data_IF_914515379806
#
_entry.id   IF_914515379806
#
_cell.length_a   1.000
_cell.length_b   1.000
_cell.length_c   1.000
_cell.angle_alpha   90.00
_cell.angle_beta   90.00
_cell.angle_gamma   90.00
#
_symmetry.space_group_name_H-M   'P 1'
#
loop_
_entity.id
_entity.type
_entity.pdbx_description
1 polymer ?
#
# COMPACT_ATOMS: atom_id res chain seq x y z
N UNK A 1 -8.48 -9.46 -6.62
CA UNK A 1 -9.85 -8.87 -6.10
C UNK A 1 -10.61 -7.74 -7.24
N UNK A 2 -11.92 -8.37 -7.76
CA UNK A 2 -12.02 -7.90 -9.17
C UNK A 2 -13.11 -6.52 -8.35
N UNK A 3 -13.67 -6.41 -7.35
CA UNK A 3 -14.34 -5.04 -6.85
C UNK A 3 -13.56 -4.71 -5.47
N UNK A 4 -12.68 -4.78 -4.94
CA UNK A 4 -11.81 -4.47 -3.97
C UNK A 4 -11.44 -2.52 -4.83
N UNK A 5 -11.90 -1.88 -4.46
CA UNK A 5 -11.85 -0.36 -5.03
C UNK A 5 -10.97 0.54 -3.28
N UNK A 6 -11.41 0.40 -1.97
CA UNK A 6 -10.68 0.99 -1.06
C UNK A 6 -10.08 0.14 -0.44
N UNK A 7 -9.02 0.38 0.17
CA UNK A 7 -8.03 -0.99 0.92
C UNK A 7 -7.29 0.21 2.41
N UNK A 8 -7.81 0.38 3.41
CA UNK A 8 -7.22 0.77 4.55
C UNK A 8 -6.18 0.02 5.37
N UNK A 9 -5.19 0.21 6.05
CA UNK A 9 -4.37 -0.43 6.29
C UNK A 9 -4.07 0.65 7.64
N UNK A 10 -4.32 0.26 8.89
CA UNK A 10 -4.31 1.61 9.93
C UNK A 10 -3.41 0.74 11.42
N UNK A 11 -2.63 1.38 12.49
CA UNK A 11 -1.49 0.86 13.20
C UNK A 11 -1.36 -0.70 12.94
N UNK A 12 -0.43 -0.70 12.00
CA UNK A 12 -0.15 -2.11 11.38
C UNK A 12 1.16 -2.06 12.14
N UNK A 13 1.49 -2.05 12.94
CA UNK A 13 3.12 -2.07 13.49
C UNK A 13 3.75 -2.99 13.53
N UNK A 14 3.29 -4.59 13.28
CA UNK A 14 3.56 -5.64 12.78
C UNK A 14 3.82 -5.89 11.23
N UNK A 15 3.25 -5.22 10.02
CA UNK A 15 2.76 -5.71 8.87
C UNK A 15 4.63 -4.82 8.54
N UNK A 16 5.52 -5.97 8.21
CA UNK A 16 7.02 -5.64 7.41
C UNK A 16 6.74 -5.26 5.99
N UNK A 17 6.12 -5.70 5.29
CA UNK A 17 5.61 -5.37 3.91
C UNK A 17 3.87 -5.27 3.25
N UNK A 18 3.96 -4.86 2.45
CA UNK A 18 2.70 -5.26 1.84
C UNK A 18 2.58 -6.19 0.53
N UNK A 19 1.63 -6.80 0.80
CA UNK A 19 1.97 -8.38 -0.53
C UNK A 19 1.95 -7.58 -2.15
N UNK A 20 2.67 -6.75 -2.28
CA UNK A 20 2.72 -6.00 -4.08
C UNK A 20 2.17 -7.30 -4.91
N UNK A 21 2.36 -8.59 -5.06
CA UNK A 21 1.72 -9.26 -5.59
C UNK A 21 0.08 -9.47 -5.94
N UNK A 22 -0.11 -9.39 -4.50
CA UNK A 22 -2.14 -9.46 -4.06
C UNK A 22 -2.68 -7.81 -4.36
N UNK A 23 -1.60 -6.57 -4.42
CA UNK A 23 -2.24 -4.95 -4.96
C UNK A 23 -2.03 -5.27 -6.21
N UNK A 24 -1.17 -5.64 -6.82
CA UNK A 24 -1.32 -6.04 -8.63
C UNK A 24 -2.44 -6.91 -9.13
N UNK A 25 -3.10 -7.74 -8.06
CA UNK A 25 -4.23 -8.29 -8.80
C UNK A 25 -5.67 -7.49 -8.40
N UNK A 26 -5.08 -6.19 -7.29
CA UNK A 26 -6.13 -5.81 -6.93
C UNK A 26 -6.45 -4.54 -8.08
N UNK A 27 -6.80 -4.99 -9.05
CA UNK A 27 -6.70 -4.14 -10.40
C UNK A 27 -8.02 -3.08 -10.45
N UNK A 28 -9.02 -3.27 -9.36
CA UNK A 28 -10.02 -2.30 -9.62
C UNK A 28 -9.71 -1.35 -8.17
N UNK A 29 -8.66 -1.53 -7.55
CA UNK A 29 -7.88 -0.86 -6.08
C UNK A 29 -8.08 0.96 -7.14
N UNK A 30 -9.05 1.64 -6.11
CA UNK A 30 -9.23 3.23 -6.72
C UNK A 30 -7.88 3.75 -5.78
N UNK A 31 -8.32 3.34 -4.08
CA UNK A 31 -7.45 4.13 -2.99
C UNK A 31 -6.72 2.90 -2.36
N UNK A 32 -5.47 3.09 -1.87
CA UNK A 32 -5.07 2.98 -0.89
C UNK A 32 -4.75 3.89 0.35
N UNK A 33 -5.04 3.24 1.28
CA UNK A 33 -4.24 4.23 2.83
C UNK A 33 -3.79 3.13 3.86
N UNK A 34 -2.27 3.85 4.16
CA UNK A 34 -1.65 3.34 5.44
C UNK A 34 -0.98 4.25 5.99
N UNK A 35 -1.46 4.27 7.25
CA UNK A 35 -1.60 5.09 8.57
C UNK A 35 -0.56 4.62 9.64
N UNK A 36 -0.09 5.13 10.44
CA UNK A 36 0.29 4.72 11.64
C UNK A 36 1.66 2.89 11.34
N UNK A 37 1.59 2.39 10.80
CA UNK A 37 2.26 1.24 10.17
C UNK A 37 3.91 1.93 10.29
N UNK A 38 4.65 1.54 11.78
CA UNK A 38 5.33 2.41 11.38
C UNK A 38 6.94 1.42 10.84
N UNK A 39 6.68 0.07 11.10
CA UNK A 39 7.68 -1.16 10.26
C UNK A 39 7.83 -1.04 8.81
N UNK A 40 6.40 -0.98 8.47
CA UNK A 40 6.29 -1.04 7.20
C UNK A 40 6.74 0.57 6.39
N UNK A 41 7.24 1.02 6.91
CA UNK A 41 8.40 2.15 6.85
C UNK A 41 9.64 2.16 6.84
N UNK A 42 9.76 1.80 7.77
CA UNK A 42 11.82 1.43 7.69
C UNK A 42 12.33 0.24 6.78
N UNK A 43 11.24 -0.76 6.58
CA UNK A 43 11.52 -1.59 5.16
C UNK A 43 11.49 -0.81 3.95
N UNK A 44 10.51 0.53 3.69
CA UNK A 44 10.96 0.93 2.77
C UNK A 44 11.88 2.23 2.60
N UNK A 45 12.73 2.24 2.71
CA UNK A 45 13.87 3.38 2.70
C UNK A 45 13.59 4.50 1.53
N UNK A 46 13.38 3.87 0.52
CA UNK A 46 13.36 4.24 -1.07
C UNK A 46 11.91 4.59 -1.27
N UNK A 47 11.45 5.92 -0.31
CA UNK A 47 10.31 6.38 -1.28
C UNK A 47 9.63 6.39 -2.92
N UNK A 48 10.77 6.32 -3.21
CA UNK A 48 10.87 6.08 -5.46
C UNK A 48 10.33 4.99 -5.20
N UNK A 49 11.12 3.47 -4.84
CA UNK A 49 10.70 2.22 -5.04
C UNK A 49 9.31 2.08 -4.67
N UNK A 50 8.77 2.65 -3.30
CA UNK A 50 7.51 2.56 -3.37
C UNK A 50 6.26 3.35 -4.39
N UNK A 51 6.70 4.68 -4.91
CA UNK A 51 5.92 4.90 -5.90
C UNK A 51 5.80 3.77 -7.34
N UNK A 52 6.71 3.55 -7.37
CA UNK A 52 6.62 2.77 -8.63
C UNK A 52 5.90 1.75 -8.47
N UNK A 53 5.62 1.19 -7.69
CA UNK A 53 4.93 -0.13 -7.33
C UNK A 53 3.54 0.20 -7.44
N UNK A 54 2.90 1.17 -7.03
CA UNK A 54 1.48 1.60 -6.97
C UNK A 54 0.92 2.98 -7.53
N UNK A 55 1.90 2.87 -8.78
CA UNK A 55 1.47 3.60 -10.30
C UNK A 55 0.18 3.06 -10.85
N UNK A 56 0.07 2.03 -10.60
CA UNK A 56 -2.02 1.53 -10.69
C UNK A 56 -2.73 1.54 -10.10
N UNK A 57 -2.59 2.36 -8.56
CA UNK A 57 -3.57 2.73 -7.61
C UNK A 57 -3.78 4.63 -8.01
N UNK A 58 -4.35 5.06 -8.38
CA UNK A 58 -5.18 6.47 -8.29
C UNK A 58 -4.65 7.16 -7.52
N UNK A 59 -5.07 6.93 -6.23
CA UNK A 59 -4.77 7.47 -4.64
C UNK A 59 -4.01 6.78 -3.85
N UNK A 60 -2.97 7.24 -3.37
CA UNK A 60 -2.13 6.33 -2.25
C UNK A 60 -1.61 7.25 -1.51
N UNK A 61 -2.29 7.01 -0.30
CA UNK A 61 -2.15 7.98 1.00
C UNK A 61 -1.17 7.56 2.44
N UNK A 62 0.07 7.85 2.44
CA UNK A 62 -0.03 7.03 3.27
C UNK A 62 0.77 8.06 4.46
N UNK A 63 0.39 8.34 5.42
CA UNK A 63 0.86 9.21 6.84
C UNK A 63 1.04 8.22 8.57
#
# INVERSE_FOLDING_TARGET
>A
MPCLKELDIEACDELTALPHQLLRKASALEKLRIKESFVLWEDYEDENCFRLEFTHIPHVEIC
#
